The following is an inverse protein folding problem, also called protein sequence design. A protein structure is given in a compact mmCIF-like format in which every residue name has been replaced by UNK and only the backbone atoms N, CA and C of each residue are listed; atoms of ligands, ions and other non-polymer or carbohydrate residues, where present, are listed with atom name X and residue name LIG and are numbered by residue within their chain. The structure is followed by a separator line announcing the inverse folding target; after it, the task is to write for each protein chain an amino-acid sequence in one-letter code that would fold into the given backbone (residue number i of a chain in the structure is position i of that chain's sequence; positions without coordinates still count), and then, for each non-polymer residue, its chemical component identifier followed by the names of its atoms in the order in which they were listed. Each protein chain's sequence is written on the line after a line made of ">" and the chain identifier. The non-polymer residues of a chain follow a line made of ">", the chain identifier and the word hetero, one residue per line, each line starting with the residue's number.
data_IF_127792825379
#
_entry.id   IF_127792825379
#
_cell.length_a   1.000
_cell.length_b   1.000
_cell.length_c   1.000
_cell.angle_alpha   90.00
_cell.angle_beta   90.00
_cell.angle_gamma   90.00
#
_symmetry.space_group_name_H-M   'P 1'
#
loop_
_entity.id
_entity.type
_entity.pdbx_description
1 polymer ?
#
# COMPACT_ATOMS: atom_id res chain seq x y z
N UNK A 1 -4.72 32.86 42.26
CA UNK A 1 -4.71 33.14 40.91
C UNK A 1 -6.04 33.12 40.06
N UNK A 2 -6.54 34.20 39.54
CA UNK A 2 -7.57 33.72 39.25
C UNK A 2 -8.19 32.94 37.79
N UNK A 3 -8.86 32.37 38.06
CA UNK A 3 -9.41 31.79 36.70
C UNK A 3 -9.97 32.86 35.86
N UNK A 4 -8.99 32.40 34.62
CA UNK A 4 -9.74 33.37 33.49
C UNK A 4 -10.52 32.40 32.24
N UNK A 5 -11.74 32.26 32.27
CA UNK A 5 -12.52 31.76 31.61
C UNK A 5 -12.05 31.68 29.40
N UNK A 6 -12.25 30.37 29.15
CA UNK A 6 -11.47 30.58 27.76
C UNK A 6 -12.82 30.99 27.17
N UNK A 7 -12.40 31.95 26.24
CA UNK A 7 -12.91 32.79 25.21
C UNK A 7 -13.88 31.94 24.51
N UNK A 8 -15.07 32.10 24.34
CA UNK A 8 -15.97 31.07 23.43
C UNK A 8 -15.87 31.45 21.91
N UNK A 9 -15.43 33.09 21.81
CA UNK A 9 -14.95 33.02 20.39
C UNK A 9 -13.75 33.06 19.61
N UNK A 10 -13.56 31.79 19.24
CA UNK A 10 -12.77 31.54 18.34
C UNK A 10 -11.22 32.23 17.76
N UNK A 11 -10.08 31.22 18.36
CA UNK A 11 -9.00 31.39 17.82
C UNK A 11 -8.43 32.99 18.08
N UNK A 12 -7.52 33.11 18.60
CA UNK A 12 -6.22 33.99 18.70
C UNK A 12 -5.77 34.32 16.84
N UNK A 13 -6.23 35.47 16.23
CA UNK A 13 -5.55 36.20 16.08
C UNK A 13 -4.06 36.75 15.81
N UNK A 14 -3.29 36.14 14.98
CA UNK A 14 -1.82 36.87 15.52
C UNK A 14 -2.03 38.18 14.35
N UNK A 15 -1.83 39.17 15.70
CA UNK A 15 -1.70 40.75 15.53
C UNK A 15 -1.87 41.49 14.33
N UNK A 16 -1.92 40.46 12.96
CA UNK A 16 -2.07 41.97 11.67
C UNK A 16 -2.56 40.46 10.70
N UNK A 17 -3.23 39.78 10.88
CA UNK A 17 -4.45 38.60 10.04
C UNK A 17 -5.88 39.86 9.96
N UNK A 18 -6.00 40.68 8.79
CA UNK A 18 -7.39 41.07 8.52
C UNK A 18 -8.53 39.37 8.46
N UNK A 19 -9.46 39.56 9.50
CA UNK A 19 -10.11 38.28 9.16
C UNK A 19 -10.19 38.52 7.73
N UNK A 20 -10.19 36.95 7.12
CA UNK A 20 -10.35 36.93 5.47
C UNK A 20 -11.99 36.84 5.87
N UNK A 21 -13.16 37.87 5.07
CA UNK A 21 -14.82 37.76 4.65
C UNK A 21 -14.42 37.15 3.68
N UNK A 22 -14.85 36.39 3.33
CA UNK A 22 -15.53 36.00 2.07
C UNK A 22 -16.47 36.98 1.92
N UNK A 23 -16.65 37.69 1.09
CA UNK A 23 -17.39 38.48 0.80
C UNK A 23 -19.08 37.66 0.21
N UNK A 24 -19.92 38.38 0.46
CA UNK A 24 -21.44 37.66 0.37
C UNK A 24 -21.77 37.71 -1.31
N UNK A 25 -20.62 37.66 -1.89
CA UNK A 25 -20.41 37.80 -3.50
C UNK A 25 -19.51 36.67 -4.04
N UNK A 26 -19.02 36.21 -2.82
CA UNK A 26 -17.89 35.21 -2.96
C UNK A 26 -18.61 33.62 -3.25
N UNK A 27 -18.81 33.37 -3.90
CA UNK A 27 -19.52 31.75 -4.10
C UNK A 27 -18.33 30.62 -3.16
N UNK A 28 -18.11 30.06 -2.41
CA UNK A 28 -17.44 28.92 -2.42
C UNK A 28 -17.63 27.79 -3.22
N UNK A 29 -17.23 27.88 -4.52
CA UNK A 29 -16.96 26.88 -5.36
C UNK A 29 -16.07 25.59 -4.51
N UNK A 30 -16.36 24.97 -3.87
CA UNK A 30 -16.49 23.86 -3.39
C UNK A 30 -16.50 22.82 -4.97
N UNK A 31 -14.84 22.88 -5.89
CA UNK A 31 -14.99 21.68 -6.70
C UNK A 31 -14.95 20.58 -5.98
N UNK A 32 -15.90 19.97 -5.85
CA UNK A 32 -15.68 18.13 -5.78
C UNK A 32 -15.32 17.62 -6.62
N UNK A 33 -13.57 17.70 -6.69
CA UNK A 33 -12.74 17.77 -7.77
C UNK A 33 -13.28 16.33 -8.35
N UNK A 34 -13.11 14.87 -8.01
CA UNK A 34 -13.56 13.73 -8.05
C UNK A 34 -14.55 12.70 -9.05
N UNK A 35 -15.86 14.06 -8.81
CA UNK A 35 -16.89 13.48 -9.58
C UNK A 35 -17.88 14.72 -10.69
N UNK A 36 -17.83 14.62 -11.21
CA UNK A 36 -18.67 15.15 -12.25
C UNK A 36 -20.18 14.57 -12.61
N UNK A 37 -21.10 14.55 -12.28
CA UNK A 37 -22.14 14.01 -12.77
C UNK A 37 -23.34 14.79 -14.56
N UNK A 38 -23.49 14.64 -15.24
CA UNK A 38 -24.50 15.08 -16.16
C UNK A 38 -25.81 14.03 -15.91
N UNK A 39 -26.28 14.67 -16.18
CA UNK A 39 -27.73 14.14 -16.83
C UNK A 39 -28.71 14.68 -17.78
N UNK A 40 -28.99 14.30 -18.94
CA UNK A 40 -29.60 14.55 -19.93
C UNK A 40 -30.33 13.84 -20.77
N UNK A 41 -31.19 14.28 -21.47
CA UNK A 41 -32.10 13.34 -22.63
C UNK A 41 -31.09 13.53 -24.28
N UNK A 42 -31.30 12.31 -24.68
CA UNK A 42 -31.39 12.24 -26.44
C UNK A 42 -32.39 12.07 -26.85
N UNK A 43 -32.89 12.48 -28.16
CA UNK A 43 -34.28 12.67 -28.86
C UNK A 43 -34.17 13.15 -30.51
N UNK A 44 -33.20 13.38 -31.03
CA UNK A 44 -32.92 13.45 -32.24
C UNK A 44 -31.73 12.49 -32.66
N UNK A 45 -31.41 12.80 -33.61
CA UNK A 45 -29.79 12.50 -34.88
C UNK A 45 -28.80 13.21 -34.77
N UNK A 46 -27.66 13.29 -34.22
CA UNK A 46 -26.64 14.10 -34.84
C UNK A 46 -26.27 14.08 -35.92
N UNK A 47 -26.58 15.63 -36.38
CA UNK A 47 -26.51 15.94 -37.58
C UNK A 47 -24.94 16.20 -38.30
N UNK A 48 -24.14 16.22 -37.33
CA UNK A 48 -22.78 17.05 -37.30
C UNK A 48 -21.63 15.93 -36.32
N UNK A 49 -21.87 14.92 -36.53
CA UNK A 49 -20.77 14.01 -35.79
C UNK A 49 -19.60 14.56 -35.08
N UNK A 50 -18.86 15.33 -36.17
CA UNK A 50 -17.58 15.65 -35.91
C UNK A 50 -17.19 17.20 -35.20
N UNK A 51 -18.74 17.98 -35.30
CA UNK A 51 -18.44 19.14 -34.30
C UNK A 51 -19.39 19.42 -33.20
N UNK A 52 -20.28 20.83 -33.50
CA UNK A 52 -20.95 21.07 -32.27
C UNK A 52 -22.06 20.08 -32.87
N UNK A 53 -22.93 19.30 -31.91
CA UNK A 53 -23.67 18.61 -31.77
C UNK A 53 -25.14 19.19 -32.04
N UNK A 54 -25.92 18.54 -32.96
CA UNK A 54 -27.54 18.60 -32.87
C UNK A 54 -27.88 18.99 -31.99
N UNK A 55 -28.58 19.93 -31.64
CA UNK A 55 -29.76 19.97 -30.30
C UNK A 55 -29.99 18.43 -29.86
N UNK A 56 -30.17 18.95 -28.79
CA UNK A 56 -30.65 17.26 -28.22
C UNK A 56 -30.14 16.00 -29.02
N UNK A 57 -29.18 15.86 -29.04
CA UNK A 57 -28.72 14.85 -30.04
C UNK A 57 -27.05 13.65 -29.52
N UNK A 58 -27.00 14.82 -28.26
CA UNK A 58 -25.79 14.33 -27.40
C UNK A 58 -25.66 14.92 -25.99
N UNK A 59 -25.44 14.05 -25.07
CA UNK A 59 -24.67 14.68 -23.95
C UNK A 59 -23.09 14.50 -23.52
N UNK A 60 -22.47 16.02 -23.11
CA UNK A 60 -21.22 16.33 -22.85
C UNK A 60 -20.46 15.90 -21.64
N UNK A 61 -19.77 15.61 -21.32
CA UNK A 61 -19.12 16.18 -20.13
C UNK A 61 -17.57 16.31 -20.19
N UNK A 62 -17.34 17.27 -18.69
CA UNK A 62 -15.71 17.50 -18.93
C UNK A 62 -15.04 16.46 -18.41
N UNK A 63 -13.85 15.91 -18.90
CA UNK A 63 -13.49 14.91 -18.23
C UNK A 63 -12.14 15.38 -17.17
N UNK A 64 -11.90 16.50 -17.23
CA UNK A 64 -10.97 17.22 -16.03
C UNK A 64 -9.46 16.15 -15.47
N UNK A 65 -9.22 14.73 -16.68
CA UNK A 65 -7.80 14.49 -16.07
C UNK A 65 -8.56 12.92 -15.68
N UNK A 66 -9.61 12.89 -15.62
CA UNK A 66 -10.04 11.49 -15.43
C UNK A 66 -10.18 10.48 -16.38
N UNK A 67 -9.60 9.30 -16.27
CA UNK A 67 -9.46 8.24 -16.80
C UNK A 67 -10.76 7.27 -17.68
N UNK A 68 -11.72 7.27 -16.74
CA UNK A 68 -13.26 6.45 -16.66
C UNK A 68 -14.16 7.17 -17.08
N UNK A 69 -15.14 6.73 -18.22
CA UNK A 69 -16.44 7.21 -18.10
C UNK A 69 -17.36 6.29 -17.83
N UNK A 70 -18.56 6.64 -16.89
CA UNK A 70 -19.42 5.52 -16.49
C UNK A 70 -21.02 6.56 -17.04
N UNK A 71 -21.38 5.56 -17.84
CA UNK A 71 -22.84 5.74 -18.41
C UNK A 71 -23.93 5.17 -18.45
N UNK A 72 -25.00 5.86 -17.96
CA UNK A 72 -26.00 4.74 -17.56
C UNK A 72 -27.32 5.59 -18.39
N UNK A 73 -27.69 4.19 -19.42
CA UNK A 73 -29.10 5.08 -19.92
C UNK A 73 -30.30 4.45 -19.60
N UNK A 74 -31.24 5.01 -19.66
CA UNK A 74 -32.55 4.59 -19.35
C UNK A 74 -33.66 5.18 -20.51
N UNK A 75 -35.10 4.94 -20.61
CA UNK A 75 -35.85 5.33 -21.78
C UNK A 75 -35.99 4.36 -22.54
N UNK A 76 -36.76 4.80 -23.34
CA UNK A 76 -37.40 3.83 -24.26
C UNK A 76 -37.11 4.15 -25.76
N UNK A 77 -35.98 4.13 -26.45
CA UNK A 77 -35.60 4.91 -27.54
C UNK A 77 -35.09 3.77 -29.01
N UNK A 78 -35.04 4.37 -30.41
CA UNK A 78 -34.62 3.64 -31.05
C UNK A 78 -33.43 4.45 -32.06
N UNK A 79 -32.50 3.84 -32.40
CA UNK A 79 -31.06 4.06 -32.79
C UNK A 79 -30.10 3.76 -32.25
N UNK A 80 -29.04 3.98 -32.49
CA UNK A 80 -27.83 3.16 -31.54
C UNK A 80 -26.87 4.27 -30.95
N UNK A 81 -26.31 4.77 -30.10
CA UNK A 81 -25.93 5.88 -29.68
C UNK A 81 -24.58 5.16 -29.32
N UNK A 82 -23.28 6.03 -29.41
CA UNK A 82 -21.74 6.24 -29.47
C UNK A 82 -21.02 6.91 -29.15
N UNK A 83 -19.65 6.66 -28.03
CA UNK A 83 -18.67 7.53 -27.71
C UNK A 83 -18.35 8.36 -28.16
N UNK A 84 -17.81 9.31 -28.34
CA UNK A 84 -17.22 10.73 -29.04
C UNK A 84 -16.12 11.34 -28.10
N UNK A 85 -15.36 11.61 -28.32
CA UNK A 85 -14.08 12.25 -27.72
C UNK A 85 -13.47 13.48 -27.80
N UNK A 86 -12.77 14.36 -27.47
CA UNK A 86 -12.01 15.26 -28.35
C UNK A 86 -10.88 15.39 -27.38
N UNK A 87 -9.42 16.19 -27.76
CA UNK A 87 -8.27 16.26 -27.22
C UNK A 87 -8.38 18.36 -27.34
N UNK A 88 -9.36 19.13 -27.71
CA UNK A 88 -8.94 19.99 -28.01
C UNK A 88 -10.48 20.98 -27.80
N UNK A 89 -11.38 20.06 -27.12
CA UNK A 89 -12.51 20.66 -27.00
C UNK A 89 -13.50 21.35 -28.74
N UNK A 90 -13.35 21.28 -29.18
CA UNK A 90 -13.87 21.43 -30.46
C UNK A 90 -13.97 20.51 -31.34
N UNK A 91 -12.90 19.57 -32.17
CA UNK A 91 -12.95 18.59 -33.03
C UNK A 91 -13.33 16.95 -32.18
N UNK A 92 -15.04 16.21 -32.73
CA UNK A 92 -14.86 15.35 -32.02
C UNK A 92 -14.33 14.19 -32.98
N UNK A 93 -14.41 12.76 -32.58
CA UNK A 93 -13.71 11.66 -32.74
C UNK A 93 -14.69 10.41 -32.20
N UNK A 94 -15.45 9.83 -32.80
CA UNK A 94 -16.00 8.92 -32.87
C UNK A 94 -14.91 7.44 -32.13
N UNK A 95 -14.97 7.24 -30.93
CA UNK A 95 -14.07 6.27 -30.42
C UNK A 95 -14.66 4.56 -31.42
N UNK A 96 -13.42 3.87 -32.03
CA UNK A 96 -14.20 3.06 -32.86
C UNK A 96 -13.78 1.72 -31.96
N UNK A 97 -13.79 0.24 -32.30
CA UNK A 97 -13.62 -0.51 -31.57
C UNK A 97 -14.85 -1.25 -30.51
N UNK A 98 -15.06 -1.77 -29.56
CA UNK A 98 -15.77 -1.73 -28.59
C UNK A 98 -15.96 -1.08 -26.90
N UNK A 99 -15.59 0.05 -27.52
CA UNK A 99 -15.52 1.40 -26.22
C UNK A 99 -16.30 0.95 -24.97
N UNK A 100 -17.73 0.70 -24.71
CA UNK A 100 -18.41 0.16 -23.68
C UNK A 100 -18.33 -1.08 -23.25
N UNK A 101 -18.22 -1.17 -21.91
CA UNK A 101 -18.20 -2.33 -21.44
C UNK A 101 -19.77 -2.65 -20.87
N UNK A 102 -20.51 -3.02 -21.06
CA UNK A 102 -22.02 -3.25 -20.35
C UNK A 102 -21.28 -4.00 -19.07
N UNK A 103 -21.89 -2.90 -18.18
CA UNK A 103 -21.65 -3.69 -16.16
C UNK A 103 -22.48 -4.67 -15.82
N UNK A 104 -23.67 -5.12 -16.51
CA UNK A 104 -24.72 -6.08 -16.30
C UNK A 104 -24.10 -7.59 -16.41
N UNK A 105 -23.55 -7.39 -17.73
CA UNK A 105 -23.11 -8.33 -18.41
C UNK A 105 -22.02 -9.24 -19.20
N UNK A 106 -20.58 -8.05 -18.62
CA UNK A 106 -19.84 -7.81 -18.80
C UNK A 106 -19.51 -8.09 -20.30
N UNK A 107 -19.74 -7.42 -21.39
CA UNK A 107 -19.80 -7.77 -22.51
C UNK A 107 -19.34 -6.21 -22.93
N UNK A 108 -18.30 -6.11 -24.09
CA UNK A 108 -17.75 -5.61 -24.68
C UNK A 108 -18.57 -4.69 -25.73
N UNK A 109 -19.12 -3.78 -26.53
CA UNK A 109 -19.98 -3.19 -27.29
C UNK A 109 -19.39 -2.14 -28.02
N UNK A 110 -19.31 -1.84 -29.47
CA UNK A 110 -19.01 -0.94 -30.46
C UNK A 110 -19.79 0.29 -30.29
N UNK A 111 -21.21 -0.23 -29.70
CA UNK A 111 -22.32 1.01 -29.98
C UNK A 111 -23.03 0.69 -28.65
N UNK A 112 -23.91 1.86 -28.09
CA UNK A 112 -25.19 1.14 -27.02
C UNK A 112 -26.47 1.06 -28.25
N UNK A 113 -26.69 -0.31 -28.23
CA UNK A 113 -27.84 -0.42 -29.28
C UNK A 113 -29.22 -0.11 -28.58
N UNK A 114 -30.17 0.51 -29.67
CA UNK A 114 -31.45 0.35 -29.69
C UNK A 114 -31.79 0.04 -28.87
N UNK A 115 -32.66 0.50 -27.92
CA UNK A 115 -33.70 0.36 -26.52
C UNK A 115 -32.50 -0.31 -25.32
N UNK A 116 -31.52 -0.10 -25.79
CA UNK A 116 -30.46 -1.20 -24.96
C UNK A 116 -30.71 0.05 -23.55
N UNK A 117 -31.22 -0.14 -22.01
CA UNK A 117 -30.60 0.06 -20.97
C UNK A 117 -30.12 -0.43 -19.78
N UNK A 118 -29.04 -0.02 -19.69
CA UNK A 118 -27.80 -0.68 -18.92
C UNK A 118 -26.94 0.56 -17.91
N UNK A 119 -25.77 0.21 -17.25
CA UNK A 119 -24.68 1.07 -17.09
C UNK A 119 -23.87 0.64 -17.38
N UNK A 120 -22.66 1.24 -18.35
CA UNK A 120 -21.70 0.96 -18.99
C UNK A 120 -20.48 1.75 -18.41
N UNK A 121 -19.12 0.89 -18.86
CA UNK A 121 -17.89 1.85 -18.65
C UNK A 121 -17.08 2.03 -19.63
N UNK A 122 -16.91 3.25 -19.88
CA UNK A 122 -15.53 3.19 -21.05
C UNK A 122 -14.15 3.94 -20.61
N UNK A 123 -13.10 3.77 -21.03
CA UNK A 123 -11.86 4.42 -21.05
C UNK A 123 -11.65 5.99 -22.06
N UNK A 124 -11.35 7.08 -20.91
CA UNK A 124 -11.42 8.17 -22.01
C UNK A 124 -9.93 9.10 -21.07
N UNK A 125 -9.02 8.45 -20.50
CA UNK A 125 -8.00 8.61 -20.53
C UNK A 125 -7.03 10.06 -21.47
N UNK A 126 -6.73 10.61 -21.13
CA UNK A 126 -5.86 11.75 -22.30
C UNK A 126 -6.65 12.53 -22.85
N UNK A 127 -7.94 12.48 -22.15
CA UNK A 127 -9.15 13.57 -23.22
C UNK A 127 -10.05 14.21 -22.30
N UNK A 128 -10.11 15.48 -23.21
CA UNK A 128 -10.03 16.28 -22.53
C UNK A 128 -11.93 16.77 -22.01
N UNK A 129 -12.06 15.96 -22.92
CA UNK A 129 -14.27 15.77 -22.78
C UNK A 129 -15.14 14.52 -23.75
N UNK A 130 -15.72 14.31 -23.52
CA UNK A 130 -16.30 12.77 -23.75
C UNK A 130 -18.07 13.22 -23.94
N UNK A 131 -18.53 12.87 -25.06
CA UNK A 131 -19.90 13.07 -25.21
C UNK A 131 -20.55 11.47 -25.52
N UNK A 132 -21.77 11.22 -25.15
CA UNK A 132 -22.44 10.11 -25.82
C UNK A 132 -23.72 10.88 -26.98
N UNK A 133 -23.40 10.49 -28.15
CA UNK A 133 -24.23 10.67 -28.99
C UNK A 133 -24.70 9.83 -29.93
N UNK A 134 -26.15 10.31 -30.03
CA UNK A 134 -26.77 9.40 -31.64
C UNK A 134 -26.04 9.43 -32.84
N UNK A 135 -25.99 7.95 -33.32
CA UNK A 135 -25.37 7.48 -34.97
C UNK A 135 -26.96 7.50 -36.13
N UNK A 136 -27.85 7.39 -35.59
CA UNK A 136 -28.91 7.18 -36.53
C UNK A 136 -30.54 8.52 -35.54
N UNK A 137 -31.41 8.34 -36.53
CA UNK A 137 -32.58 9.03 -36.36
C UNK A 137 -33.20 8.35 -35.10
N UNK A 138 -33.58 8.98 -34.08
CA UNK A 138 -33.63 8.69 -32.90
C UNK A 138 -35.16 8.71 -32.34
N UNK A 139 -35.71 7.74 -32.31
CA UNK A 139 -37.56 8.33 -32.07
C UNK A 139 -37.40 7.99 -30.71
N UNK A 140 -38.53 8.45 -29.53
CA UNK A 140 -38.46 8.17 -28.32
C UNK A 140 -37.65 9.13 -27.92
N UNK A 141 -37.39 8.54 -26.36
CA UNK A 141 -36.27 9.45 -25.48
C UNK A 141 -34.95 8.63 -25.07
N UNK A 142 -33.94 8.66 -24.99
CA UNK A 142 -32.74 8.30 -24.38
C UNK A 142 -32.65 8.86 -23.37
N UNK A 143 -32.29 8.58 -22.00
CA UNK A 143 -32.32 9.85 -20.63
C UNK A 143 -30.77 8.77 -20.17
N UNK A 144 -29.64 10.23 -20.23
CA UNK A 144 -28.42 9.58 -20.57
C UNK A 144 -27.58 10.18 -19.17
N UNK A 145 -27.10 9.49 -18.23
CA UNK A 145 -26.58 10.05 -17.26
C UNK A 145 -24.93 9.60 -17.47
N UNK A 146 -23.98 10.28 -16.95
CA UNK A 146 -22.36 10.74 -17.18
C UNK A 146 -21.87 10.98 -16.01
N UNK A 147 -20.70 9.89 -15.50
CA UNK A 147 -19.93 10.48 -14.46
C UNK A 147 -18.24 10.12 -15.28
N UNK A 148 -17.54 11.02 -14.77
CA UNK A 148 -15.87 10.60 -14.81
C UNK A 148 -15.11 10.57 -13.66
N UNK A 149 -14.41 9.57 -13.28
CA UNK A 149 -13.99 9.93 -12.66
C UNK A 149 -12.41 8.89 -12.53
N UNK A 150 -11.60 9.70 -12.05
CA UNK A 150 -10.30 9.41 -11.68
C UNK A 150 -9.70 7.19 -11.46
N UNK A 151 -10.47 7.25 -11.12
CA UNK A 151 -10.58 5.50 -10.60
C UNK A 151 -10.10 5.12 -12.00
N UNK A 152 -8.94 4.66 -12.04
CA UNK A 152 -8.27 3.31 -12.84
C UNK A 152 -8.25 2.18 -12.32
N UNK A 153 -9.48 1.14 -13.20
CA UNK A 153 -9.53 -0.59 -12.48
C UNK A 153 -10.01 -1.18 -13.58
N UNK A 154 -9.62 -1.00 -14.77
CA UNK A 154 -9.63 -2.09 -15.63
C UNK A 154 -8.80 -2.46 -16.27
N UNK A 155 -8.17 -4.32 -15.46
CA UNK A 155 -7.24 -4.92 -16.09
C UNK A 155 -7.98 -5.25 -17.57
N UNK A 156 -8.59 -4.62 -18.42
CA UNK A 156 -9.04 -5.06 -19.71
C UNK A 156 -7.67 -6.16 -20.43
N UNK A 157 -8.72 -7.72 -20.76
CA UNK A 157 -7.73 -8.04 -21.83
C UNK A 157 -8.53 -7.72 -23.30
N UNK A 158 -7.71 -7.25 -24.11
CA UNK A 158 -8.13 -6.74 -25.58
C UNK A 158 -8.78 -7.93 -26.47
N UNK A 159 -8.52 -9.22 -25.93
CA UNK A 159 -9.38 -10.29 -26.32
C UNK A 159 -9.52 -11.16 -25.81
N UNK A 160 -10.94 -11.65 -26.23
CA UNK A 160 -10.95 -12.77 -25.08
C UNK A 160 -9.80 -14.33 -25.27
N UNK A 161 -9.85 -14.63 -24.12
CA UNK A 161 -8.73 -15.73 -23.91
C UNK A 161 -9.28 -16.76 -24.77
N UNK A 162 -8.84 -17.98 -25.27
CA UNK A 162 -8.74 -18.96 -25.61
C UNK A 162 -10.26 -19.83 -25.12
N UNK A 163 -10.89 -20.54 -25.41
CA UNK A 163 -11.82 -21.44 -24.65
C UNK A 163 -10.71 -22.50 -24.23
N UNK A 164 -11.21 -22.73 -22.60
CA UNK A 164 -10.08 -23.70 -21.95
C UNK A 164 -9.63 -22.67 -20.61
N UNK A 165 -8.52 -23.15 -19.97
CA UNK A 165 -7.69 -22.98 -18.78
C UNK A 165 -6.88 -21.78 -19.63
N UNK A 166 -6.79 -20.97 -19.17
CA UNK A 166 -5.89 -19.77 -19.73
C UNK A 166 -4.46 -19.29 -18.54
N UNK A 167 -3.55 -19.36 -18.29
CA UNK A 167 -2.56 -19.08 -16.99
C UNK A 167 -2.52 -17.66 -17.82
N UNK A 168 -3.10 -16.60 -17.03
CA UNK A 168 -2.74 -15.14 -17.19
C UNK A 168 -1.82 -15.49 -16.32
N UNK A 169 -0.42 -15.00 -16.50
CA UNK A 169 0.44 -14.98 -15.54
C UNK A 169 0.42 -14.07 -14.43
N UNK A 170 1.70 -13.66 -13.21
CA UNK A 170 1.47 -12.61 -12.43
C UNK A 170 0.96 -11.46 -12.61
N UNK A 171 0.01 -11.13 -12.03
CA UNK A 171 -0.26 -9.58 -11.88
C UNK A 171 -0.06 -9.13 -10.90
N UNK A 172 1.04 -8.12 -11.14
CA UNK A 172 1.96 -7.56 -10.11
C UNK A 172 1.52 -6.04 -9.64
N UNK A 173 0.53 -5.56 -8.57
CA UNK A 173 0.55 -4.26 -8.49
C UNK A 173 1.55 -3.92 -7.48
N UNK A 174 2.80 -2.96 -8.28
CA UNK A 174 3.45 -2.35 -6.90
C UNK A 174 3.03 -2.10 -5.82
N UNK A 175 2.86 -2.76 -5.20
CA UNK A 175 2.27 -1.98 -3.59
C UNK A 175 3.79 -1.52 -2.97
N UNK A 176 3.14 -0.19 -2.09
CA UNK A 176 4.47 -0.04 -1.16
C UNK A 176 4.77 -0.96 -0.22
N UNK A 177 6.22 -0.52 -0.40
CA UNK A 177 7.25 -1.67 0.42
C UNK A 177 6.28 -1.95 1.84
N UNK A 178 6.32 -3.00 2.63
CA UNK A 178 6.14 -3.41 4.03
C UNK A 178 6.81 -2.37 4.77
N UNK A 179 6.10 -2.03 5.97
CA UNK A 179 6.83 -0.92 6.85
C UNK A 179 7.43 -1.69 7.44
N UNK A 180 9.28 -1.47 7.53
CA UNK A 180 10.33 -2.32 7.91
C UNK A 180 10.53 -1.31 9.02
N UNK A 181 11.30 -2.06 10.14
CA UNK A 181 11.97 -1.62 11.51
C UNK A 181 13.35 -2.45 11.48
N UNK A 182 14.08 -1.58 12.75
CA UNK A 182 15.34 -2.09 12.65
C UNK A 182 15.54 -1.83 14.29
N UNK A 183 16.00 -2.88 15.57
CA UNK A 183 16.40 -2.91 16.68
C UNK A 183 17.49 -3.47 16.74
N UNK A 184 18.37 -2.44 17.65
CA UNK A 184 20.10 -2.80 17.62
C UNK A 184 19.93 -2.67 19.23
N UNK A 185 20.85 -3.15 19.64
CA UNK A 185 21.56 -3.32 21.10
C UNK A 185 23.46 -3.11 21.11
N UNK A 186 23.79 -2.24 21.76
CA UNK A 186 25.30 -2.42 21.35
C UNK A 186 25.83 -2.54 23.01
N UNK A 187 27.31 -3.12 23.41
CA UNK A 187 27.73 -3.52 24.34
C UNK A 187 26.78 -4.59 25.21
N UNK A 188 25.82 -5.37 24.93
CA UNK A 188 25.44 -6.73 25.48
C UNK A 188 26.28 -6.97 26.40
N UNK A 189 26.23 -7.32 27.37
CA UNK A 189 26.76 -7.95 28.45
C UNK A 189 26.23 -9.37 28.66
N UNK A 190 26.11 -10.45 28.02
CA UNK A 190 25.63 -11.83 28.38
C UNK A 190 25.96 -12.48 29.74
N UNK A 191 24.78 -13.22 30.24
CA UNK A 191 25.22 -13.77 31.83
C UNK A 191 26.11 -15.21 31.57
N UNK A 192 26.16 -15.54 32.41
CA UNK A 192 27.22 -17.44 32.84
C UNK A 192 26.28 -18.16 31.86
N UNK A 193 26.68 -18.48 31.24
CA UNK A 193 26.75 -19.75 30.99
C UNK A 193 25.22 -19.37 29.48
N UNK A 194 25.60 -18.85 29.46
CA UNK A 194 24.35 -17.47 28.28
C UNK A 194 23.85 -19.05 26.97
N UNK A 195 22.48 -18.89 27.75
CA UNK A 195 21.21 -19.31 26.48
C UNK A 195 20.94 -17.90 25.41
N UNK A 196 19.63 -17.65 25.31
CA UNK A 196 19.21 -16.44 24.77
C UNK A 196 19.11 -15.34 25.07
N UNK A 197 20.91 -14.51 24.47
CA UNK A 197 20.91 -13.38 24.92
C UNK A 197 20.05 -11.53 24.17
N UNK A 198 19.43 -12.68 23.01
CA UNK A 198 18.84 -11.26 22.28
C UNK A 198 17.41 -12.31 21.50
N UNK A 199 16.45 -11.44 21.69
CA UNK A 199 14.79 -12.04 21.26
C UNK A 199 14.36 -11.24 20.17
N UNK A 200 13.42 -11.59 19.45
CA UNK A 200 12.31 -10.99 18.27
C UNK A 200 11.02 -11.97 18.60
N UNK A 201 10.56 -11.12 19.61
CA UNK A 201 8.90 -11.88 19.68
C UNK A 201 8.11 -11.74 18.75
N UNK A 202 7.17 -12.30 17.97
CA UNK A 202 6.10 -12.30 16.87
C UNK A 202 5.26 -11.20 17.41
N UNK A 203 4.27 -10.51 16.48
CA UNK A 203 3.23 -9.72 16.89
C UNK A 203 2.33 -10.47 17.16
N UNK A 204 0.72 -10.09 17.60
CA UNK A 204 -0.61 -10.37 18.21
C UNK A 204 -1.36 -9.68 16.91
N UNK A 205 -0.63 -8.84 16.19
CA UNK A 205 -2.25 -8.23 15.00
C UNK A 205 -1.36 -8.49 13.46
N UNK A 206 0.02 -8.84 13.72
CA UNK A 206 0.86 -8.59 12.51
C UNK A 206 1.61 -9.99 11.98
N UNK A 207 1.86 -10.12 10.12
CA UNK A 207 3.02 -11.45 10.50
C UNK A 207 4.04 -10.51 10.54
N UNK A 208 5.01 -11.25 10.99
CA UNK A 208 6.44 -10.52 11.06
C UNK A 208 7.21 -11.91 10.32
N UNK A 209 8.39 -10.86 9.15
CA UNK A 209 9.06 -11.50 8.52
C UNK A 209 10.81 -10.75 8.90
N UNK A 210 11.76 -11.47 9.39
CA UNK A 210 12.50 -11.39 9.35
C UNK A 210 13.83 -10.98 8.32
N UNK A 211 14.60 -10.03 8.38
CA UNK A 211 15.35 -9.79 6.82
C UNK A 211 16.64 -9.67 7.12
N UNK A 212 16.91 -9.85 8.44
CA UNK A 212 18.59 -9.49 8.78
C UNK A 212 18.53 -9.45 10.07
N UNK A 213 20.03 -10.23 10.22
CA UNK A 213 20.65 -10.62 12.01
C UNK A 213 21.90 -10.06 11.56
N UNK A 214 22.74 -8.77 12.35
CA UNK A 214 24.14 -8.47 12.44
C UNK A 214 24.61 -8.56 13.69
N UNK A 215 25.80 -10.03 14.17
CA UNK A 215 26.26 -10.13 15.08
C UNK A 215 27.58 -10.12 15.35
N UNK A 216 28.33 -9.05 16.02
CA UNK A 216 29.32 -8.71 16.42
C UNK A 216 30.14 -8.33 17.96
N UNK A 217 31.15 -7.93 17.90
CA UNK A 217 31.57 -7.81 19.88
C UNK A 217 32.62 -7.70 19.78
N UNK A 218 33.26 -7.94 20.83
CA UNK A 218 34.84 -7.78 22.09
C UNK A 218 34.25 -8.59 23.25
N UNK A 219 35.54 -9.55 23.76
CA UNK A 219 35.89 -9.73 24.61
C UNK A 219 37.23 -9.65 25.30
N UNK A 220 36.83 -10.34 26.84
CA UNK A 220 38.31 -9.86 27.53
C UNK A 220 39.42 -10.48 26.90
N UNK A 221 39.32 -11.86 26.45
CA UNK A 221 40.28 -13.11 26.09
C UNK A 221 39.24 -13.33 24.60
N UNK A 222 40.03 -13.18 23.60
CA UNK A 222 40.05 -13.30 22.18
C UNK A 222 39.26 -14.90 22.02
N UNK A 223 38.46 -14.96 21.60
CA UNK A 223 37.55 -16.61 21.89
C UNK A 223 36.88 -16.18 20.08
N UNK A 224 36.46 -17.98 19.83
CA UNK A 224 35.55 -18.04 18.92
C UNK A 224 34.21 -18.74 19.32
N UNK A 225 33.02 -17.91 19.16
CA UNK A 225 32.16 -18.30 20.33
C UNK A 225 30.77 -18.86 19.06
N UNK A 226 30.22 -19.94 19.67
CA UNK A 226 29.12 -20.65 19.02
C UNK A 226 28.34 -19.70 18.78
N UNK A 227 27.42 -19.28 17.89
CA UNK A 227 25.94 -18.69 17.82
C UNK A 227 25.18 -19.12 16.97
N UNK A 228 23.96 -19.32 17.61
CA UNK A 228 22.88 -20.42 16.99
C UNK A 228 21.41 -19.54 17.21
N UNK A 229 21.08 -19.61 15.74
CA UNK A 229 19.64 -18.84 15.61
C UNK A 229 18.82 -19.68 15.45
N UNK A 230 17.75 -19.81 16.70
CA UNK A 230 17.12 -20.34 16.83
C UNK A 230 15.39 -20.41 16.82
N UNK A 231 14.69 -21.07 16.23
CA UNK A 231 12.60 -20.54 16.17
C UNK A 231 12.58 -21.23 17.25
N UNK A 232 11.48 -20.24 18.00
CA UNK A 232 10.86 -21.20 19.16
C UNK A 232 8.94 -21.10 18.86
N UNK A 233 8.64 -22.07 20.23
CA UNK A 233 6.92 -22.02 19.41
C UNK A 233 6.42 -21.36 20.84
N UNK A 234 7.08 -20.86 21.78
CA UNK A 234 6.58 -20.47 23.03
C UNK A 234 7.83 -18.93 23.49
N UNK A 235 6.96 -18.13 24.04
CA UNK A 235 8.15 -17.21 24.47
C UNK A 235 9.17 -16.90 25.57
N UNK A 236 10.06 -16.92 25.53
CA UNK A 236 11.34 -16.58 26.77
C UNK A 236 10.45 -16.39 27.95
N UNK A 237 10.92 -16.63 29.07
CA UNK A 237 10.24 -16.35 30.62
C UNK A 237 11.43 -15.80 31.82
N UNK A 238 11.08 -15.02 32.24
CA UNK A 238 12.07 -15.06 33.43
C UNK A 238 13.71 -13.74 33.06
N UNK A 239 14.65 -14.24 33.59
CA UNK A 239 15.66 -13.24 33.12
C UNK A 239 15.36 -11.85 33.69
N UNK A 240 17.07 -11.17 33.15
CA UNK A 240 17.08 -9.74 33.36
C UNK A 240 17.28 -9.13 32.02
N UNK A 241 15.90 -8.47 31.51
CA UNK A 241 16.06 -7.84 29.92
C UNK A 241 15.83 -6.20 29.50
N UNK A 242 16.49 -5.93 29.07
CA UNK A 242 16.63 -4.32 28.20
C UNK A 242 15.47 -4.45 26.66
N UNK A 243 14.54 -3.37 26.68
CA UNK A 243 13.86 -3.66 25.40
C UNK A 243 14.70 -2.42 24.34
N UNK A 244 15.61 -2.72 22.94
CA UNK A 244 16.15 -1.95 22.37
C UNK A 244 14.90 -1.12 21.73
N UNK A 245 15.00 -0.15 21.12
CA UNK A 245 14.38 0.65 20.69
C UNK A 245 14.07 0.37 19.12
N UNK A 246 12.59 -0.12 18.65
CA UNK A 246 12.37 -0.49 17.67
C UNK A 246 11.46 0.63 16.17
N UNK A 247 12.74 1.14 15.77
CA UNK A 247 12.89 2.22 14.75
C UNK A 247 11.93 1.83 13.85
N UNK A 248 11.06 3.00 13.05
CA UNK A 248 10.63 2.52 12.19
C UNK A 248 11.69 2.56 10.70
N UNK A 249 12.12 2.21 9.66
CA UNK A 249 13.11 3.15 8.88
C UNK A 249 12.20 4.02 8.15
N UNK A 250 10.76 4.24 7.77
CA UNK A 250 9.96 4.91 7.13
C UNK A 250 9.28 5.84 8.58
N UNK A 251 9.37 6.74 8.92
CA UNK A 251 8.76 7.91 9.55
C UNK A 251 7.37 8.08 9.75
N UNK A 252 6.73 7.48 8.82
CA UNK A 252 5.32 7.73 8.81
C UNK A 252 4.54 6.28 8.85
N UNK A 253 5.77 5.41 9.06
CA UNK A 253 5.02 3.71 9.49
C UNK A 253 4.80 4.01 10.80
N UNK A 254 3.43 2.98 11.49
CA UNK A 254 2.86 2.82 12.44
C UNK A 254 4.04 2.55 13.84
N UNK A 255 4.17 2.20 14.98
CA UNK A 255 5.36 1.64 15.89
C UNK A 255 5.02 0.40 15.66
N UNK A 256 6.07 -0.22 15.34
CA UNK A 256 6.17 -1.79 15.60
C UNK A 256 5.77 -2.32 16.99
N UNK A 257 4.97 -3.33 16.19
CA UNK A 257 3.86 -4.57 17.16
C UNK A 257 4.84 -5.57 17.85
N UNK A 258 5.75 -6.51 16.89
CA UNK A 258 7.00 -7.11 17.86
C UNK A 258 7.80 -6.73 18.75
N UNK A 259 8.03 -7.76 19.27
CA UNK A 259 9.08 -7.10 20.78
C UNK A 259 10.14 -7.94 20.90
N UNK A 260 11.28 -6.43 20.85
CA UNK A 260 12.89 -7.25 21.05
C UNK A 260 12.94 -7.31 22.77
N UNK A 261 14.18 -7.72 22.62
CA UNK A 261 14.39 -8.37 24.11
C UNK A 261 15.56 -8.47 24.36
N UNK A 262 16.74 -8.15 25.08
CA UNK A 262 18.52 -8.34 24.98
C UNK A 262 18.69 -8.43 26.63
N UNK A 263 18.99 -9.91 26.60
CA UNK A 263 19.12 -10.17 28.03
C UNK A 263 20.48 -9.98 28.55
N UNK A 264 20.54 -9.57 29.48
CA UNK A 264 21.54 -9.62 30.49
C UNK A 264 21.96 -10.43 31.88
N UNK A 265 20.70 -11.29 32.09
CA UNK A 265 20.88 -12.48 32.91
C UNK A 265 19.79 -13.62 31.85
N UNK A 266 20.63 -15.01 31.89
CA UNK A 266 19.43 -15.92 31.38
C UNK A 266 18.28 -15.68 31.39
N UNK A 267 17.34 -15.51 30.46
CA UNK A 267 15.73 -16.04 30.45
C UNK A 267 15.92 -17.57 30.65
N UNK A 268 14.92 -18.06 31.30
CA UNK A 268 14.26 -19.62 30.81
C UNK A 268 13.55 -19.96 29.21
N UNK A 269 14.53 -20.43 28.48
CA UNK A 269 14.26 -20.61 26.99
C UNK A 269 12.73 -21.07 26.92
N UNK A 270 12.15 -20.52 25.66
CA UNK A 270 10.73 -20.92 25.23
C UNK A 270 11.17 -23.20 24.71
N UNK A 271 10.03 -23.36 24.40
CA UNK A 271 10.26 -24.22 23.81
C UNK A 271 10.87 -24.01 21.80
N UNK A 272 11.82 -24.76 21.95
CA UNK A 272 12.56 -25.31 20.70
C UNK A 272 11.65 -25.31 19.33
N UNK A 273 11.35 -24.67 18.31
CA UNK A 273 11.44 -25.84 16.97
C UNK A 273 12.28 -26.15 16.81
N UNK A 274 13.59 -25.00 16.21
CA UNK A 274 14.44 -25.86 15.80
C UNK A 274 15.75 -24.85 15.31
N UNK A 275 17.01 -25.28 15.39
CA UNK A 275 18.44 -24.25 15.10
C UNK A 275 17.99 -24.15 13.56
N UNK A 276 17.69 -22.53 12.65
CA UNK A 276 18.29 -22.52 11.84
C UNK A 276 19.69 -22.31 11.04
N UNK A 277 20.31 -21.73 11.85
CA UNK A 277 21.71 -21.05 11.70
C UNK A 277 22.67 -21.47 13.41
N UNK A 278 23.86 -22.16 13.21
CA UNK A 278 25.06 -22.48 13.72
C UNK A 278 26.02 -22.62 13.20
N UNK A 279 27.23 -21.22 13.54
CA UNK A 279 28.12 -20.54 12.80
C UNK A 279 29.11 -20.34 14.11
N UNK A 280 30.00 -20.24 13.99
CA UNK A 280 31.05 -19.72 14.95
C UNK A 280 31.59 -18.07 14.64
N UNK A 281 31.57 -17.49 15.53
CA UNK A 281 32.21 -15.73 15.46
C UNK A 281 33.20 -15.81 16.29
N UNK A 282 34.46 -14.97 15.74
CA UNK A 282 35.81 -14.81 16.29
C UNK A 282 35.23 -13.51 16.75
N UNK A 283 35.57 -13.44 18.41
CA UNK A 283 34.82 -12.09 19.27
C UNK A 283 36.36 -11.69 19.51
N UNK A 284 37.27 -10.67 19.17
CA UNK A 284 39.01 -10.35 19.25
C UNK A 284 38.48 -9.67 20.94
N UNK A 285 40.12 -9.56 21.48
CA UNK A 285 40.53 -9.17 23.06
C UNK A 285 40.02 -7.93 22.71
N UNK A 286 39.10 -6.78 23.62
CA UNK A 286 39.39 -5.88 23.66
C UNK A 286 40.16 -4.74 23.18
N UNK A 287 41.53 -4.95 24.01
CA UNK A 287 42.42 -4.37 23.63
C UNK A 287 43.55 -4.32 22.45
N UNK A 288 42.85 -5.51 21.55
CA UNK A 288 43.54 -5.83 19.92
C UNK A 288 42.87 -5.01 18.83
N UNK A 289 43.73 -4.39 18.30
CA UNK A 289 43.64 -3.80 17.27
C UNK A 289 43.41 -4.24 15.83
N UNK A 290 42.32 -4.94 15.91
CA UNK A 290 42.03 -6.12 14.96
C UNK A 290 40.36 -5.49 14.65
N UNK A 291 40.15 -6.20 13.41
CA UNK A 291 38.67 -5.58 12.81
C UNK A 291 38.20 -6.40 13.67
N UNK A 292 37.07 -6.44 13.55
CA UNK A 292 35.51 -7.66 14.14
C UNK A 292 35.33 -8.71 13.30
N UNK A 293 35.73 -9.31 13.44
CA UNK A 293 34.47 -10.41 11.75
C UNK A 293 33.65 -10.55 12.81
N UNK A 294 32.42 -9.65 12.71
CA UNK A 294 30.91 -9.77 12.75
C UNK A 294 30.21 -10.91 11.51
N UNK A 295 29.27 -11.49 12.33
CA UNK A 295 28.59 -12.38 11.11
C UNK A 295 27.49 -11.55 10.92
N UNK A 296 26.62 -11.42 9.41
CA UNK A 296 25.03 -11.30 9.27
C UNK A 296 24.43 -12.61 7.97
N UNK A 297 23.74 -12.79 8.57
CA UNK A 297 22.32 -13.88 8.31
C UNK A 297 21.29 -13.10 7.47
N UNK A 298 21.10 -12.90 6.27
CA UNK A 298 20.19 -12.54 5.40
C UNK A 298 19.24 -13.15 5.00
N UNK A 299 17.98 -13.20 5.28
CA UNK A 299 16.52 -13.64 4.97
C UNK A 299 16.07 -13.23 4.00
N UNK A 300 15.43 -14.37 3.04
CA UNK A 300 14.64 -13.43 1.69
C UNK A 300 15.68 -12.85 0.54
N UNK A 301 16.85 -13.16 0.86
CA UNK A 301 17.56 -12.73 -0.61
C UNK A 301 17.40 -13.64 -1.93
N UNK A 302 17.68 -13.38 -2.55
CA UNK A 302 17.23 -14.26 -3.99
C UNK A 302 15.73 -14.53 -4.55
N UNK A 303 14.95 -14.56 -3.69
CA UNK A 303 13.96 -15.23 -4.09
C UNK A 303 13.33 -16.22 -2.65
N UNK A 304 14.73 -16.40 -1.64
CA UNK A 304 13.95 -17.14 -0.46
C UNK A 304 13.36 -17.39 -0.03
N UNK A 305 12.43 -18.51 0.74
CA UNK A 305 11.82 -18.13 2.05
C UNK A 305 12.31 -17.52 3.30
N UNK A 306 11.40 -16.19 3.72
CA UNK A 306 12.21 -15.48 5.07
C UNK A 306 12.06 -16.17 6.45
N UNK A 307 12.36 -16.01 7.46
CA UNK A 307 12.02 -16.67 8.75
C UNK A 307 10.80 -15.77 9.22
N UNK A 308 9.57 -16.41 9.51
CA UNK A 308 8.16 -15.94 9.52
C UNK A 308 8.02 -16.13 11.04
N UNK A 309 7.78 -15.13 11.82
CA UNK A 309 6.40 -15.56 13.15
C UNK A 309 5.44 -14.73 12.79
N UNK A 310 4.33 -15.46 13.11
CA UNK A 310 2.77 -15.25 13.10
C UNK A 310 1.90 -15.36 14.25
N UNK A 311 2.75 -14.81 15.33
CA UNK A 311 1.88 -14.40 16.72
C UNK A 311 3.22 -14.59 18.01
N UNK A 312 2.41 -14.02 18.87
CA UNK A 312 3.36 -13.45 19.93
C UNK A 312 4.01 -14.86 20.96
N UNK A 313 3.54 -16.04 20.23
CA UNK A 313 4.47 -17.75 21.02
C UNK A 313 5.48 -17.65 20.12
N UNK A 314 5.90 -17.10 19.16
CA UNK A 314 6.72 -17.39 18.01
C UNK A 314 7.61 -17.01 18.23
N UNK A 315 9.09 -17.23 18.93
CA UNK A 315 10.66 -16.33 19.09
C UNK A 315 11.58 -16.66 17.71
N UNK A 316 12.41 -15.80 17.13
CA UNK A 316 13.91 -16.23 17.08
C UNK A 316 14.54 -15.69 17.75
N UNK A 317 15.44 -16.77 18.51
CA UNK A 317 16.53 -16.18 19.43
C UNK A 317 18.18 -16.22 18.94
N UNK A 318 19.13 -15.70 19.50
CA UNK A 318 20.33 -15.54 19.60
C UNK A 318 20.93 -15.86 20.72
N UNK A 319 21.23 -17.48 20.32
CA UNK A 319 21.48 -18.18 21.36
C UNK A 319 23.53 -18.28 21.62
N UNK A 320 23.99 -18.82 22.75
CA UNK A 320 25.41 -18.75 22.80
C UNK A 320 25.37 -20.36 23.69
N UNK A 321 24.55 -21.50 23.26
CA UNK A 321 24.94 -22.35 23.55
C UNK A 321 25.84 -22.72 24.88
N UNK A 322 24.80 -22.32 25.94
CA UNK A 322 25.27 -22.52 27.39
C UNK A 322 26.71 -22.05 27.72
N UNK A 323 27.85 -21.27 26.53
CA UNK A 323 29.17 -20.87 26.95
C UNK A 323 28.77 -19.33 27.76
N UNK A 324 30.04 -19.40 28.89
CA UNK A 324 30.36 -18.05 29.92
C UNK A 324 31.45 -17.08 28.76
N UNK A 325 30.60 -15.81 28.76
CA UNK A 325 31.61 -15.29 27.96
C UNK A 325 31.93 -14.13 29.12
N UNK A 326 33.13 -14.44 29.64
CA UNK A 326 34.40 -13.60 30.13
C UNK A 326 34.38 -11.84 29.73
N UNK A 327 33.53 -10.68 30.43
CA UNK A 327 33.92 -9.67 29.61
C UNK A 327 33.24 -9.32 28.19
N UNK A 328 32.40 -9.95 28.29
CA UNK A 328 31.68 -9.89 26.74
C UNK A 328 30.71 -8.33 26.58
N UNK A 329 31.47 -7.77 25.59
CA UNK A 329 30.27 -6.78 24.62
C UNK A 329 30.06 -6.89 23.86
N UNK A 330 28.95 -7.76 23.18
CA UNK A 330 28.05 -7.58 21.51
C UNK A 330 27.21 -6.85 21.61
N UNK A 331 27.39 -6.52 20.26
CA UNK A 331 26.19 -5.96 19.12
C UNK A 331 25.67 -7.06 18.44
N UNK A 332 24.17 -6.34 18.34
CA UNK A 332 23.06 -7.15 17.91
C UNK A 332 22.21 -5.93 17.29
N UNK A 333 22.16 -6.51 15.90
CA UNK A 333 20.85 -5.73 15.03
C UNK A 333 20.04 -6.79 14.13
N UNK A 334 19.05 -6.17 14.39
CA UNK A 334 18.12 -6.66 13.52
C UNK A 334 17.02 -6.39 12.93
N UNK A 335 16.42 -6.93 11.84
CA UNK A 335 15.73 -5.59 10.82
C UNK A 335 14.89 -6.79 10.59
N UNK A 336 13.38 -6.28 10.50
CA UNK A 336 12.13 -7.07 9.76
C UNK A 336 11.10 -6.23 9.23
N UNK A 337 10.28 -6.76 8.78
CA UNK A 337 9.11 -6.40 8.13
C UNK A 337 7.95 -6.63 8.66
N UNK A 338 6.62 -5.92 8.85
CA UNK A 338 5.56 -6.32 9.77
C UNK A 338 4.41 -6.01 8.29
N UNK A 339 3.26 -7.01 8.48
CA UNK A 339 2.24 -6.60 7.10
C UNK A 339 1.05 -6.98 8.06
#
# INVERSE_FOLDING_TARGET
>A
MAYIPPNLNGQAAMANSAPVVVASDQTIKVVNPDVIVLATSITTQNLVPAGVATAGSAVEISLNGDATLTTQITGTYTGALSLQVTVNGTTWVTVGGTPFINLNTSTYLASITSALTSVFQSEVAGFIKARITALAAITGTATVNLQASSATSMVALDTALPAGTNTIGSVSIVSAPPATYSASITGLASGTLAVDIFTLTGSATKTVYITRIDIDGTLTTAAQVMVLIIKRSTADTGGVSTAPTRVPLDSLSAAATATVLAYTSNPSPGTAIGTTTATRVFLPGAATATDAQGISIIYGQAGEQQMILRGINQVLAVNLNTVTLTGASLNINIEWTEV
#
